data_IF_648100074113
#
_entry.id   IF_648100074113
#
_cell.length_a   1.000
_cell.length_b   1.000
_cell.length_c   1.000
_cell.angle_alpha   90.00
_cell.angle_beta   90.00
_cell.angle_gamma   90.00
#
_symmetry.space_group_name_H-M   'P 1'
#
loop_
_entity.id
_entity.type
_entity.pdbx_description
1 polymer ?
#
# COMPACT_ATOMS: atom_id res chain seq x y z
N UNK A 1 -1.50 8.70 28.24
CA UNK A 1 -0.91 8.81 27.06
C UNK A 1 -2.28 8.42 26.00
N UNK A 2 -3.15 9.73 25.67
CA UNK A 2 -3.97 9.37 24.79
C UNK A 2 -3.79 8.85 23.72
N UNK A 3 -4.38 7.85 22.91
CA UNK A 3 -3.88 6.85 21.79
C UNK A 3 -4.44 8.42 20.81
N UNK A 4 -3.60 8.67 20.11
CA UNK A 4 -4.57 9.79 18.70
C UNK A 4 -4.50 8.55 17.61
N UNK A 5 -5.81 8.46 17.81
CA UNK A 5 -6.33 7.69 16.11
C UNK A 5 -6.05 8.83 15.12
N UNK A 6 -5.55 8.35 14.33
CA UNK A 6 -4.69 9.21 13.15
C UNK A 6 -6.12 8.34 12.11
N UNK A 7 -7.58 9.43 11.70
CA UNK A 7 -8.19 8.65 11.17
C UNK A 7 -7.19 9.37 9.85
N UNK A 8 -6.93 8.26 9.06
CA UNK A 8 -6.94 8.78 7.29
C UNK A 8 -7.86 8.66 6.47
N UNK A 9 -8.27 9.83 6.09
CA UNK A 9 -9.83 9.73 5.12
C UNK A 9 -8.94 9.60 3.91
N UNK A 10 -9.88 9.12 2.71
CA UNK A 10 -9.94 8.56 1.79
C UNK A 10 -9.44 9.27 0.84
N UNK A 11 -8.82 10.66 0.82
CA UNK A 11 -8.05 11.58 0.02
C UNK A 11 -6.46 11.20 0.00
N UNK A 12 -6.54 11.52 1.76
CA UNK A 12 -4.72 10.71 2.45
C UNK A 12 -4.29 9.09 2.33
N UNK A 13 -5.47 8.15 2.07
CA UNK A 13 -5.48 7.12 1.26
C UNK A 13 -5.06 6.95 0.17
N UNK A 14 -5.35 7.54 -1.02
CA UNK A 14 -5.02 7.86 -2.43
C UNK A 14 -3.76 8.07 -2.91
N UNK A 15 -3.97 9.13 -1.99
CA UNK A 15 -2.26 10.36 -1.94
C UNK A 15 -1.11 9.00 -1.45
N UNK A 16 -0.88 8.19 -0.11
CA UNK A 16 -0.18 7.51 -0.04
C UNK A 16 -0.34 6.22 -0.96
N UNK A 17 -1.15 5.55 -1.15
CA UNK A 17 -0.92 4.71 -2.26
C UNK A 17 -0.52 5.11 -3.79
N UNK A 18 -0.89 6.65 -3.88
CA UNK A 18 0.02 6.73 -5.64
C UNK A 18 1.67 6.97 -5.18
N UNK A 19 1.77 7.26 -3.82
CA UNK A 19 3.40 8.01 -3.76
C UNK A 19 4.01 6.94 -3.58
N UNK A 20 3.60 5.15 -2.91
CA UNK A 20 3.57 3.98 -2.90
C UNK A 20 4.10 3.43 -4.48
N UNK A 21 3.14 3.88 -5.28
CA UNK A 21 3.13 3.00 -6.77
C UNK A 21 4.04 4.37 -7.50
N UNK A 22 4.05 5.41 -7.25
CA UNK A 22 5.80 5.69 -7.56
C UNK A 22 6.59 5.23 -7.37
N UNK A 23 7.29 5.39 -6.04
CA UNK A 23 8.08 5.15 -5.26
C UNK A 23 8.49 3.35 -6.14
N UNK A 24 7.70 2.87 -6.51
CA UNK A 24 7.53 1.71 -6.77
C UNK A 24 7.90 1.25 -8.60
N UNK A 25 7.86 2.33 -9.27
CA UNK A 25 7.42 2.30 -10.85
C UNK A 25 7.15 1.59 -11.31
N UNK A 26 5.85 1.03 -10.78
CA UNK A 26 4.54 -0.14 -11.11
C UNK A 26 3.11 0.10 -10.74
N UNK A 27 2.68 -0.52 -11.75
CA UNK A 27 0.48 -0.42 -11.06
C UNK A 27 0.67 -1.45 -10.26
N UNK A 28 -0.26 -1.21 -9.58
CA UNK A 28 -0.87 -2.02 -8.33
C UNK A 28 -0.77 -3.98 -8.95
N UNK A 29 -1.89 -3.79 -10.00
CA UNK A 29 -1.82 -5.44 -10.59
C UNK A 29 -0.06 -6.07 -11.00
N UNK A 30 0.80 -4.97 -11.27
CA UNK A 30 2.06 -5.38 -11.60
C UNK A 30 2.53 -5.97 -10.20
N UNK A 31 2.92 -5.08 -9.34
CA UNK A 31 3.66 -5.72 -8.07
C UNK A 31 2.75 -6.79 -7.11
N UNK A 32 1.35 -7.15 -7.28
CA UNK A 32 0.78 -8.07 -7.12
C UNK A 32 0.79 -9.18 -7.44
N UNK A 33 0.70 -8.68 -8.86
CA UNK A 33 1.23 -10.01 -9.71
C UNK A 33 2.76 -11.09 -9.22
N UNK A 34 3.50 -9.66 -9.01
CA UNK A 34 4.83 -9.97 -9.10
C UNK A 34 5.35 -11.15 -7.64
N UNK A 35 4.47 -10.11 -6.85
CA UNK A 35 4.00 -10.91 -5.40
C UNK A 35 3.94 -12.31 -5.27
N UNK A 36 2.74 -12.86 -6.47
CA UNK A 36 2.06 -14.01 -6.44
C UNK A 36 2.98 -14.96 -7.09
N UNK A 37 3.99 -14.68 -7.87
CA UNK A 37 4.74 -15.57 -8.50
C UNK A 37 6.60 -15.17 -8.59
N UNK A 38 7.14 -14.39 -7.98
CA UNK A 38 8.47 -14.05 -8.27
C UNK A 38 8.96 -13.70 -6.57
N UNK A 39 9.83 -13.40 -6.25
CA UNK A 39 10.83 -13.13 -5.35
C UNK A 39 11.06 -11.72 -5.43
N UNK A 40 9.82 -10.84 -4.83
CA UNK A 40 9.81 -9.19 -4.53
C UNK A 40 11.07 -9.07 -3.69
N UNK A 41 11.83 -7.81 -4.78
CA UNK A 41 12.91 -7.51 -3.25
C UNK A 41 12.25 -6.63 -2.16
N UNK A 42 13.31 -6.87 -1.03
CA UNK A 42 12.57 -6.12 0.38
C UNK A 42 11.93 -5.06 0.12
N UNK A 43 12.52 -4.15 -0.82
CA UNK A 43 11.44 -3.06 -0.70
C UNK A 43 10.20 -2.63 -1.34
N UNK A 44 10.14 -3.49 -2.17
CA UNK A 44 8.95 -3.70 -3.42
C UNK A 44 8.05 -4.83 -2.03
N UNK A 45 8.85 -5.80 -1.33
CA UNK A 45 7.29 -6.45 -0.46
C UNK A 45 7.29 -5.35 0.90
N UNK A 46 7.70 -4.24 1.13
CA UNK A 46 7.69 -3.33 2.07
C UNK A 46 6.06 -2.65 1.52
N UNK A 47 6.50 -1.87 0.21
CA UNK A 47 5.24 -1.34 -0.84
C UNK A 47 4.06 -2.31 -0.46
N UNK A 48 4.55 -3.55 -1.17
CA UNK A 48 3.16 -4.07 -0.94
C UNK A 48 2.57 -4.38 0.07
N UNK A 49 3.23 -4.70 1.28
CA UNK A 49 2.52 -4.37 2.59
C UNK A 49 2.00 -3.58 2.98
N UNK A 50 2.34 -2.08 3.02
CA UNK A 50 1.50 -0.80 2.64
C UNK A 50 0.55 -0.74 1.76
N UNK A 51 0.59 -1.07 0.83
CA UNK A 51 -1.23 -0.89 -0.12
C UNK A 51 -1.68 -1.93 0.94
N UNK A 52 -1.61 -2.98 1.07
CA UNK A 52 -2.91 -3.90 1.38
C UNK A 52 -3.17 -3.47 2.72
N UNK A 53 -2.37 -2.99 3.74
CA UNK A 53 -3.04 -2.26 4.76
C UNK A 53 -3.38 -1.04 4.53
N UNK A 54 -3.37 -0.38 3.92
CA UNK A 54 -4.40 0.66 2.93
C UNK A 54 -5.53 -0.15 2.35
N UNK A 55 -5.46 -0.81 1.79
CA UNK A 55 -6.77 -1.68 1.48
C UNK A 55 -7.63 -1.90 2.45
N UNK A 56 -7.05 -2.64 2.96
CA UNK A 56 -7.65 -2.90 5.07
C UNK A 56 -8.16 -1.84 5.35
N UNK A 57 -7.67 -0.54 5.56
CA UNK A 57 -8.39 0.47 6.00
C UNK A 57 -9.39 1.49 5.24
N UNK A 58 -9.26 1.26 3.72
CA UNK A 58 -10.82 1.80 3.09
C UNK A 58 -11.66 0.82 3.34
N UNK A 59 -11.74 -0.14 3.68
CA UNK A 59 -12.70 -1.04 4.05
C UNK A 59 -13.51 -1.89 2.87
N UNK A 60 -12.28 -2.28 2.10
CA UNK A 60 -12.66 -2.69 1.07
C UNK A 60 -12.31 -4.77 1.82
N UNK A 61 -13.26 -5.16 2.68
CA UNK A 61 -13.46 -6.69 3.00
C UNK A 61 -14.74 -7.59 2.49
#
# INVERSE_FOLDING_TARGET
>A
MVPTVTYLDSQSIAEKRSALLERAHMTLDVIRAKGATYQLDPDEQAILRALNELDFLEGDA
#
